data_IF_868793304876
#
_entry.id   IF_868793304876
#
_cell.length_a   1.000
_cell.length_b   1.000
_cell.length_c   1.000
_cell.angle_alpha   90.00
_cell.angle_beta   90.00
_cell.angle_gamma   90.00
#
_symmetry.space_group_name_H-M   'P 1'
#
loop_
_entity.id
_entity.type
_entity.pdbx_description
1 polymer ?
#
# COMPACT_ATOMS: atom_id res chain seq x y z
N UNK A 1 11.25 78.75 -28.98
CA UNK A 1 10.30 79.10 -30.22
C UNK A 1 10.30 77.99 -31.29
N UNK A 2 9.56 77.33 -31.82
CA UNK A 2 9.52 76.93 -32.96
C UNK A 2 10.95 75.65 -33.28
N UNK A 3 11.39 74.42 -33.39
CA UNK A 3 10.00 73.69 -34.82
C UNK A 3 10.24 72.15 -34.39
N UNK A 4 8.89 71.51 -34.42
CA UNK A 4 8.50 69.99 -34.64
C UNK A 4 8.41 69.79 -35.58
N UNK A 5 9.00 68.08 -36.06
CA UNK A 5 9.07 67.24 -36.79
C UNK A 5 10.42 66.53 -37.55
N UNK A 6 10.84 65.53 -37.45
CA UNK A 6 9.87 64.17 -37.08
C UNK A 6 10.75 62.96 -37.28
N UNK A 7 10.36 61.83 -37.55
CA UNK A 7 10.62 60.38 -37.87
C UNK A 7 10.67 59.39 -36.66
N UNK A 8 10.26 58.85 -35.98
CA UNK A 8 9.61 57.47 -36.57
C UNK A 8 10.66 56.50 -37.09
N UNK A 9 11.57 56.08 -35.78
CA UNK A 9 11.99 54.78 -36.31
C UNK A 9 13.15 53.94 -35.11
N UNK A 10 12.20 53.51 -34.00
CA UNK A 10 13.17 52.43 -33.55
C UNK A 10 12.34 51.52 -32.99
N UNK A 11 12.41 50.47 -33.96
CA UNK A 11 12.09 49.13 -33.62
C UNK A 11 11.99 48.37 -32.33
N UNK A 12 11.12 48.11 -32.16
CA UNK A 12 10.42 46.69 -31.08
C UNK A 12 11.72 46.06 -31.27
N UNK A 13 12.75 45.56 -30.71
CA UNK A 13 13.45 44.67 -30.52
C UNK A 13 12.79 44.02 -29.34
N UNK A 14 11.65 43.60 -29.34
CA UNK A 14 10.92 42.34 -28.72
C UNK A 14 11.94 40.99 -29.07
N UNK A 15 13.06 41.21 -28.22
CA UNK A 15 13.43 39.79 -28.43
C UNK A 15 12.97 38.89 -27.78
N UNK A 16 12.07 37.91 -28.14
CA UNK A 16 11.68 36.45 -27.92
C UNK A 16 13.08 35.43 -27.52
N UNK A 17 12.71 36.22 -25.93
CA UNK A 17 13.60 35.12 -25.33
C UNK A 17 13.29 33.99 -25.35
N UNK A 18 13.92 32.84 -25.83
CA UNK A 18 12.78 31.91 -25.92
C UNK A 18 12.58 31.33 -24.30
N UNK A 19 10.96 31.82 -24.60
CA UNK A 19 10.74 30.42 -23.40
C UNK A 19 11.51 29.31 -23.76
N UNK A 20 11.96 28.80 -22.14
CA UNK A 20 12.65 27.70 -22.60
C UNK A 20 11.40 26.65 -22.95
N UNK A 21 11.57 25.97 -24.00
CA UNK A 21 10.06 25.52 -24.96
C UNK A 21 11.20 23.82 -24.55
N UNK A 22 10.10 23.72 -23.55
CA UNK A 22 10.33 22.02 -23.14
C UNK A 22 10.53 20.89 -24.81
N UNK A 23 11.81 19.72 -24.37
CA UNK A 23 11.37 19.32 -25.64
C UNK A 23 10.04 18.82 -26.28
N UNK A 24 10.00 19.55 -27.42
CA UNK A 24 8.30 19.24 -27.91
C UNK A 24 8.10 17.68 -28.21
N UNK A 25 8.47 16.63 -28.23
CA UNK A 25 8.17 15.33 -27.82
C UNK A 25 8.18 14.80 -26.65
N UNK A 26 8.79 15.08 -25.88
CA UNK A 26 8.46 15.29 -24.31
C UNK A 26 7.07 15.61 -24.05
N UNK A 27 6.66 16.87 -24.21
CA UNK A 27 5.74 17.88 -24.00
C UNK A 27 4.54 17.02 -24.55
N UNK A 28 4.46 16.29 -25.95
CA UNK A 28 3.79 15.71 -26.56
C UNK A 28 3.08 14.64 -25.93
N UNK A 29 4.35 13.92 -25.59
CA UNK A 29 4.26 12.20 -24.59
C UNK A 29 3.64 12.32 -23.73
N UNK A 30 4.03 13.90 -22.78
CA UNK A 30 2.87 14.36 -21.66
C UNK A 30 1.36 13.84 -21.97
N UNK A 31 0.93 14.72 -23.03
CA UNK A 31 -0.29 14.91 -23.51
C UNK A 31 -0.95 13.55 -23.70
N UNK A 32 -0.13 12.61 -24.55
CA UNK A 32 -0.27 11.19 -24.96
C UNK A 32 -0.62 10.71 -23.96
N UNK A 33 -0.01 10.42 -22.36
CA UNK A 33 0.43 9.77 -21.29
C UNK A 33 -1.06 10.04 -20.47
N UNK A 34 -1.42 11.78 -20.45
CA UNK A 34 -2.63 12.10 -20.04
C UNK A 34 -3.99 11.64 -20.30
N UNK A 35 -3.94 11.11 -22.29
CA UNK A 35 -5.08 10.40 -22.75
C UNK A 35 -4.47 9.02 -22.99
N UNK A 36 -3.60 8.26 -21.79
CA UNK A 36 -3.24 6.96 -21.70
C UNK A 36 -3.09 5.89 -23.32
N UNK A 37 -2.85 6.87 -24.24
CA UNK A 37 -1.91 7.02 -25.34
C UNK A 37 -0.65 6.51 -25.72
N UNK A 38 -0.25 5.10 -24.19
CA UNK A 38 1.05 4.49 -24.26
C UNK A 38 1.78 4.54 -25.31
N UNK A 39 1.21 3.48 -26.13
CA UNK A 39 2.43 3.28 -27.43
C UNK A 39 2.86 4.54 -28.20
N UNK A 40 1.70 5.40 -28.65
CA UNK A 40 2.32 6.72 -29.45
C UNK A 40 3.13 7.79 -28.15
N UNK A 41 2.98 7.30 -26.75
CA UNK A 41 3.73 8.10 -25.99
C UNK A 41 4.92 7.48 -26.36
N UNK A 42 5.47 6.34 -26.35
CA UNK A 42 6.80 5.55 -26.28
C UNK A 42 7.26 6.39 -27.15
N UNK A 43 6.66 6.06 -28.38
CA UNK A 43 7.18 6.70 -29.91
C UNK A 43 7.80 8.31 -29.58
N UNK A 44 6.98 9.07 -29.00
CA UNK A 44 7.34 10.60 -29.11
C UNK A 44 8.56 10.19 -27.69
N UNK A 45 8.33 9.67 -26.32
CA UNK A 45 9.54 9.75 -25.91
C UNK A 45 10.54 9.22 -26.19
N UNK A 46 11.16 7.84 -27.31
CA UNK A 46 12.21 7.53 -28.05
C UNK A 46 12.66 8.58 -28.75
N UNK A 47 11.78 9.67 -29.48
CA UNK A 47 12.19 10.69 -30.23
C UNK A 47 12.97 11.63 -29.53
N UNK A 48 12.16 11.78 -27.99
CA UNK A 48 12.72 13.00 -27.36
C UNK A 48 14.10 12.55 -26.64
N UNK A 49 14.21 10.93 -26.29
CA UNK A 49 15.63 10.57 -26.01
C UNK A 49 16.98 10.97 -26.85
N UNK A 50 16.39 10.25 -28.50
CA UNK A 50 17.60 10.61 -29.66
C UNK A 50 18.04 11.97 -29.64
N UNK A 51 16.70 12.99 -29.52
CA UNK A 51 17.06 14.12 -30.08
C UNK A 51 18.39 15.32 -28.48
N UNK A 52 17.88 14.75 -27.86
CA UNK A 52 19.00 15.15 -26.35
C UNK A 52 19.64 13.86 -25.33
N UNK A 53 20.26 13.68 -25.61
CA UNK A 53 20.59 11.93 -24.95
C UNK A 53 21.02 12.32 -23.42
N UNK A 54 21.74 13.22 -23.02
CA UNK A 54 22.18 13.67 -21.93
C UNK A 54 21.44 14.80 -20.90
N UNK A 55 20.25 15.50 -21.91
CA UNK A 55 19.32 16.31 -20.96
C UNK A 55 18.37 15.80 -20.28
N UNK A 56 18.30 16.84 -19.29
CA UNK A 56 16.80 16.20 -18.08
C UNK A 56 15.81 16.12 -18.59
N UNK A 57 15.10 16.36 -20.25
CA UNK A 57 13.70 16.20 -21.07
C UNK A 57 14.53 14.32 -20.97
N UNK A 58 15.47 14.09 -21.97
CA UNK A 58 15.82 12.63 -22.12
C UNK A 58 15.64 11.99 -20.32
N UNK A 59 16.29 12.41 -19.91
CA UNK A 59 15.99 11.48 -17.59
C UNK A 59 14.51 11.20 -18.07
N UNK A 60 14.00 12.33 -17.68
CA UNK A 60 12.47 12.67 -17.53
C UNK A 60 11.58 11.72 -18.61
N UNK A 61 12.07 11.62 -19.65
CA UNK A 61 11.58 10.63 -20.77
C UNK A 61 11.46 9.26 -20.73
N UNK A 62 12.94 8.67 -19.81
CA UNK A 62 12.88 7.54 -19.46
C UNK A 62 12.09 6.92 -18.20
N UNK A 63 11.80 7.62 -17.49
CA UNK A 63 10.86 7.93 -16.53
C UNK A 63 9.19 7.40 -16.75
N UNK A 64 9.21 8.38 -17.47
CA UNK A 64 7.91 7.76 -18.53
C UNK A 64 7.81 7.01 -19.20
N UNK A 65 8.85 6.14 -19.81
CA UNK A 65 8.71 5.00 -20.76
C UNK A 65 8.83 4.11 -19.89
N UNK A 66 9.80 4.19 -18.41
CA UNK A 66 8.89 2.93 -17.56
C UNK A 66 7.56 3.01 -17.59
N UNK A 67 7.12 4.24 -17.35
CA UNK A 67 5.20 4.43 -16.89
C UNK A 67 4.78 3.50 -18.10
N UNK A 68 5.04 3.79 -19.59
CA UNK A 68 3.87 3.50 -20.73
C UNK A 68 4.03 1.83 -20.59
N UNK A 69 5.92 1.39 -20.55
CA UNK A 69 5.37 0.24 -20.70
C UNK A 69 5.24 -0.74 -19.58
N UNK A 70 4.89 -0.14 -18.40
CA UNK A 70 4.30 -0.94 -17.17
C UNK A 70 2.47 -1.30 -17.43
N UNK A 71 2.14 0.09 -18.07
CA UNK A 71 0.85 0.07 -18.83
C UNK A 71 0.32 -0.88 -20.05
N UNK A 72 1.31 -0.94 -20.76
CA UNK A 72 1.56 -1.89 -21.70
C UNK A 72 1.98 -3.63 -21.22
N UNK A 73 1.75 -3.57 -20.18
CA UNK A 73 2.17 -5.17 -19.69
C UNK A 73 3.67 -5.55 -19.94
N UNK A 74 4.42 -4.60 -20.86
CA UNK A 74 6.01 -4.95 -20.54
C UNK A 74 6.82 -4.94 -19.73
N UNK A 75 6.40 -5.59 -18.62
CA UNK A 75 7.00 -5.73 -17.75
C UNK A 75 8.35 -5.45 -16.78
N UNK A 76 9.19 -6.42 -17.55
CA UNK A 76 10.86 -6.57 -17.95
C UNK A 76 11.02 -5.17 -18.47
N UNK A 77 11.36 -4.81 -19.15
CA UNK A 77 11.54 -3.49 -20.32
C UNK A 77 11.00 -1.83 -19.11
N UNK A 78 9.82 -1.97 -18.54
CA UNK A 78 9.39 -1.52 -17.34
C UNK A 78 10.82 -1.32 -15.87
N UNK A 79 10.97 -2.22 -15.63
CA UNK A 79 11.20 -2.55 -15.19
C UNK A 79 12.70 -1.52 -14.88
N UNK A 80 13.41 -2.46 -16.45
CA UNK A 80 14.82 -1.46 -17.55
C UNK A 80 15.18 -0.36 -17.64
N UNK A 81 14.02 0.24 -17.50
CA UNK A 81 13.72 1.74 -17.89
C UNK A 81 13.66 2.60 -16.28
N UNK A 82 13.21 2.05 -15.36
CA UNK A 82 13.15 2.33 -14.19
C UNK A 82 14.34 2.48 -13.27
N UNK A 83 15.16 1.34 -13.61
CA UNK A 83 16.53 1.27 -13.22
C UNK A 83 17.41 1.79 -13.79
N UNK A 84 17.22 2.04 -14.97
CA UNK A 84 18.04 3.13 -15.47
C UNK A 84 17.82 4.47 -15.39
N UNK A 85 16.52 4.79 -15.10
CA UNK A 85 16.23 6.39 -14.65
C UNK A 85 16.86 6.16 -13.19
N UNK A 86 16.56 5.54 -12.65
CA UNK A 86 17.17 5.63 -10.72
C UNK A 86 18.69 5.70 -10.56
N UNK A 87 19.37 5.36 -11.64
CA UNK A 87 20.78 5.54 -11.72
C UNK A 87 21.57 6.52 -11.59
N UNK A 88 20.69 7.47 -12.45
CA UNK A 88 21.28 8.79 -12.52
C UNK A 88 20.44 10.06 -11.70
N UNK A 89 19.29 10.04 -11.62
CA UNK A 89 18.29 10.75 -11.18
C UNK A 89 18.50 10.92 -10.05
N UNK A 90 18.05 13.02 -9.58
CA UNK A 90 18.20 13.34 -8.37
C UNK A 90 17.07 13.73 -8.06
N UNK A 91 16.00 13.56 -9.02
CA UNK A 91 14.97 14.36 -8.49
C UNK A 91 14.11 13.34 -7.34
N UNK A 92 13.91 13.81 -6.30
CA UNK A 92 13.20 12.98 -5.36
C UNK A 92 11.99 12.62 -5.79
N UNK A 93 10.77 13.65 -6.00
CA UNK A 93 9.79 13.11 -5.95
C UNK A 93 9.49 11.72 -7.41
N UNK A 94 10.21 11.90 -8.65
CA UNK A 94 10.27 11.19 -9.81
C UNK A 94 10.60 9.47 -9.12
N UNK A 95 12.06 10.41 -8.40
CA UNK A 95 12.84 8.70 -8.09
C UNK A 95 11.65 7.94 -7.31
N UNK A 96 11.15 8.38 -5.58
CA UNK A 96 10.10 7.94 -4.92
C UNK A 96 9.16 7.04 -6.12
N UNK A 97 8.33 8.15 -7.43
CA UNK A 97 7.44 7.74 -7.96
C UNK A 97 8.07 5.88 -8.38
N UNK A 98 9.35 6.24 -9.07
CA UNK A 98 9.87 4.92 -9.54
C UNK A 98 10.13 3.83 -9.49
N UNK A 99 10.57 4.34 -7.68
CA UNK A 99 10.29 2.67 -6.35
C UNK A 99 9.48 2.12 -6.29
N UNK A 100 8.44 2.97 -6.29
CA UNK A 100 7.24 2.62 -5.57
C UNK A 100 6.33 1.38 -6.95
N UNK A 101 6.35 2.22 -8.54
CA UNK A 101 6.63 1.38 -9.71
C UNK A 101 7.25 0.22 -9.98
N UNK A 102 8.10 -0.06 -9.42
CA UNK A 102 9.53 -1.37 -9.31
C UNK A 102 8.98 -2.05 -8.20
N UNK A 103 8.14 -1.12 -6.82
CA UNK A 103 7.71 -2.69 -6.21
C UNK A 103 6.64 -3.16 -7.07
N UNK A 104 5.39 -2.52 -7.39
CA UNK A 104 4.55 -3.55 -8.07
C UNK A 104 4.79 -4.39 -8.97
N UNK A 105 5.97 -3.93 -10.51
CA UNK A 105 7.00 -4.56 -11.28
C UNK A 105 7.28 -5.98 -10.94
N UNK A 106 7.78 -5.81 -9.82
CA UNK A 106 9.07 -6.48 -8.89
C UNK A 106 7.59 -7.96 -8.42
N UNK A 107 6.69 -7.28 -7.64
CA UNK A 107 5.88 -8.56 -7.59
C UNK A 107 4.86 -9.15 -8.35
N UNK A 108 5.01 -8.49 -9.50
CA UNK A 108 4.03 -9.37 -10.72
C UNK A 108 5.34 -10.21 -11.07
N UNK A 109 6.65 -10.12 -11.20
CA UNK A 109 7.72 -10.62 -11.64
C UNK A 109 8.30 -12.07 -11.18
N UNK A 110 7.78 -11.92 -9.44
CA UNK A 110 7.53 -12.42 -8.15
C UNK A 110 6.52 -14.37 -8.80
N UNK A 111 5.59 -13.62 -9.83
CA UNK A 111 4.94 -14.42 -10.19
C UNK A 111 5.56 -15.36 -11.41
N UNK A 112 6.04 -14.69 -12.29
CA UNK A 112 7.11 -15.09 -13.00
C UNK A 112 8.35 -15.57 -12.61
N UNK A 113 8.50 -16.04 -11.58
CA UNK A 113 9.54 -16.81 -10.97
C UNK A 113 11.33 -15.79 -11.44
N UNK A 114 10.68 -15.00 -11.06
CA UNK A 114 12.44 -13.90 -11.91
C UNK A 114 12.92 -13.85 -10.70
N UNK A 115 14.15 -13.85 -10.57
CA UNK A 115 15.28 -14.22 -9.22
C UNK A 115 15.83 -13.48 -8.50
N UNK A 116 16.02 -12.13 -9.14
CA UNK A 116 16.32 -10.96 -8.80
C UNK A 116 15.05 -10.22 -8.52
N UNK A 117 13.80 -10.43 -8.36
CA UNK A 117 12.25 -9.84 -8.14
C UNK A 117 12.78 -9.95 -6.44
N UNK A 118 12.85 -11.27 -5.78
CA UNK A 118 13.03 -10.67 -4.34
C UNK A 118 14.22 -9.87 -3.78
N UNK A 119 15.45 -9.65 -4.79
CA UNK A 119 16.53 -9.21 -3.72
C UNK A 119 16.03 -7.40 -3.94
N UNK A 120 14.92 -7.19 -5.07
CA UNK A 120 14.89 -5.75 -5.81
C UNK A 120 13.71 -5.55 -4.45
N UNK A 121 12.86 -6.20 -4.25
CA UNK A 121 11.90 -5.53 -3.23
C UNK A 121 12.84 -5.31 -1.64
N UNK A 122 13.36 -6.29 -1.56
CA UNK A 122 14.73 -6.51 0.23
C UNK A 122 14.92 -5.09 -0.25
N UNK A 123 15.59 -4.61 -1.24
CA UNK A 123 16.07 -3.21 -1.48
C UNK A 123 15.07 -2.14 -1.59
N UNK A 124 13.85 -2.09 -1.45
CA UNK A 124 12.48 -1.35 -1.57
C UNK A 124 12.60 -1.23 0.12
N UNK A 125 12.34 -2.34 1.45
CA UNK A 125 12.07 -2.27 2.24
C UNK A 125 13.75 -1.22 3.28
N UNK A 126 14.25 -1.20 2.50
CA UNK A 126 15.68 -0.20 2.98
C UNK A 126 15.69 0.62 2.12
N UNK A 127 14.77 1.21 1.46
CA UNK A 127 15.03 2.58 0.31
C UNK A 127 15.22 3.89 1.64
N UNK A 128 15.46 5.03 1.36
CA UNK A 128 15.66 6.11 2.15
C UNK A 128 14.61 6.51 2.23
N UNK A 129 13.29 6.58 1.37
CA UNK A 129 12.46 7.36 1.38
C UNK A 129 10.94 6.19 2.36
N UNK A 130 10.52 6.87 3.26
CA UNK A 130 9.96 6.59 4.10
C UNK A 130 8.50 5.64 3.40
N UNK A 131 8.06 6.68 2.38
CA UNK A 131 6.95 5.78 1.45
C UNK A 131 7.09 4.90 0.76
N UNK A 132 8.06 4.57 0.34
CA UNK A 132 8.41 3.87 -0.40
C UNK A 132 8.58 2.48 0.45
N UNK A 133 9.11 2.30 1.30
CA UNK A 133 9.43 1.55 2.53
C UNK A 133 8.49 0.88 2.63
N UNK A 134 7.92 1.91 3.33
CA UNK A 134 5.94 1.56 4.09
C UNK A 134 5.29 0.70 3.06
N UNK A 135 5.08 1.28 2.06
CA UNK A 135 4.76 0.56 0.23
C UNK A 135 5.08 -1.05 -0.03
N UNK A 136 6.20 -1.12 0.24
CA UNK A 136 7.00 -2.60 -0.03
C UNK A 136 6.68 -3.25 0.96
N UNK A 137 6.69 -2.61 2.18
CA UNK A 137 5.92 -3.86 3.77
C UNK A 137 4.66 -3.97 3.94
N UNK A 138 4.17 -3.20 3.29
CA UNK A 138 2.01 -3.25 3.04
C UNK A 138 2.24 -4.17 1.82
N UNK A 139 2.92 -3.88 0.81
CA UNK A 139 2.63 -5.18 -0.48
C UNK A 139 3.22 -6.78 -0.03
N UNK A 140 4.36 -6.48 0.45
CA UNK A 140 4.71 -7.90 1.14
C UNK A 140 4.39 -8.73 1.49
N UNK A 141 3.31 -8.00 2.53
CA UNK A 141 2.35 -8.97 3.80
C UNK A 141 1.08 -9.45 2.97
N UNK A 142 1.04 -9.40 1.63
CA UNK A 142 0.26 -9.83 0.86
C UNK A 142 0.39 -11.25 0.29
N UNK A 143 2.19 -11.25 -0.03
CA UNK A 143 2.19 -12.68 -0.97
C UNK A 143 2.46 -13.88 -0.13
N UNK A 144 2.10 -14.48 -0.66
CA UNK A 144 1.88 -16.03 -0.36
C UNK A 144 3.52 -17.09 0.18
N UNK A 145 4.80 -16.27 -0.72
CA UNK A 145 6.02 -16.73 -0.29
C UNK A 145 6.55 -15.96 1.53
N UNK A 146 5.96 -16.64 2.43
CA UNK A 146 5.90 -16.55 3.75
C UNK A 146 7.77 -15.95 4.54
N UNK A 147 8.44 -16.78 3.73
CA UNK A 147 10.00 -16.15 3.94
C UNK A 147 10.21 -14.75 3.38
N UNK A 148 9.67 -14.33 2.15
CA UNK A 148 9.50 -13.16 2.00
C UNK A 148 8.69 -11.95 2.39
N UNK A 149 7.47 -12.45 2.95
CA UNK A 149 6.71 -11.62 3.37
C UNK A 149 7.34 -11.52 4.38
N UNK A 150 8.01 -12.42 5.51
CA UNK A 150 8.79 -11.79 6.94
C UNK A 150 9.50 -10.86 7.03
N UNK A 151 10.51 -10.46 6.10
CA UNK A 151 10.95 -9.10 5.75
C UNK A 151 10.69 -8.11 5.77
N UNK A 152 8.70 -8.13 5.38
CA UNK A 152 8.76 -6.95 6.25
C UNK A 152 8.45 -6.58 7.64
N UNK A 153 8.17 -7.22 8.21
CA UNK A 153 8.08 -7.44 9.75
C UNK A 153 8.71 -6.22 10.21
N UNK A 154 9.92 -6.16 10.25
CA UNK A 154 10.56 -4.54 11.12
C UNK A 154 10.38 -3.58 10.41
N UNK A 155 9.85 -3.20 9.17
CA UNK A 155 9.11 -2.18 9.07
C UNK A 155 8.02 -2.05 9.79
N UNK A 156 7.02 -3.01 9.67
CA UNK A 156 5.61 -2.81 10.02
C UNK A 156 5.53 -3.02 11.16
N UNK A 157 6.96 -3.17 12.26
CA UNK A 157 6.85 -2.85 13.31
C UNK A 157 7.34 -2.04 13.57
N UNK A 158 8.03 -0.86 12.90
CA UNK A 158 8.58 0.41 13.01
C UNK A 158 7.51 1.26 13.15
N UNK A 159 6.68 1.25 12.22
CA UNK A 159 4.86 1.77 11.84
C UNK A 159 4.63 1.93 12.95
N UNK A 160 4.09 0.84 13.54
CA UNK A 160 3.59 0.68 14.79
C UNK A 160 3.79 1.55 15.94
N UNK A 161 5.37 1.60 16.04
CA UNK A 161 5.52 2.30 17.29
C UNK A 161 6.08 3.48 16.88
N UNK A 162 6.37 4.04 15.77
CA UNK A 162 6.89 5.57 15.37
C UNK A 162 6.19 6.32 14.94
N UNK A 163 4.86 6.02 14.12
CA UNK A 163 3.76 6.56 13.46
C UNK A 163 2.76 7.23 14.54
N UNK A 164 2.26 9.00 14.17
CA UNK A 164 1.04 9.52 15.17
C UNK A 164 0.07 8.64 14.59
N UNK A 165 -0.40 8.75 12.96
CA UNK A 165 -1.48 8.50 12.48
C UNK A 165 -1.67 6.81 12.62
N UNK A 166 -3.65 6.74 13.45
CA UNK A 166 -3.51 6.00 13.75
C UNK A 166 -3.97 4.87 12.93
N UNK A 167 -5.02 5.45 11.80
CA UNK A 167 -5.13 4.29 10.49
C UNK A 167 -3.93 3.49 10.38
N UNK A 168 -2.61 4.26 9.78
CA UNK A 168 -1.93 3.63 9.60
C UNK A 168 -0.91 2.59 10.51
N UNK A 169 -0.83 3.02 11.69
CA UNK A 169 -0.82 2.33 13.00
C UNK A 169 -1.75 0.79 12.57
N UNK A 170 -2.89 1.20 12.10
CA UNK A 170 -4.04 0.15 12.60
C UNK A 170 -3.88 -0.97 11.09
N UNK A 171 -3.82 -0.32 10.24
CA UNK A 171 -3.46 -1.17 9.02
C UNK A 171 -1.86 -2.08 9.10
N UNK A 172 -0.91 -1.53 9.71
CA UNK A 172 0.54 -1.84 9.89
C UNK A 172 0.22 -3.14 10.83
N UNK A 173 -0.71 -3.02 11.61
CA UNK A 173 -1.28 -3.85 12.69
C UNK A 173 -2.05 -5.51 12.17
N UNK A 174 -2.69 -5.03 11.17
CA UNK A 174 -3.25 -6.24 10.14
C UNK A 174 -2.80 -6.29 9.19
N UNK A 175 -1.36 -5.85 8.81
CA UNK A 175 -0.45 -6.66 7.53
C UNK A 175 0.28 -7.45 8.45
N UNK A 176 0.77 -7.50 9.41
CA UNK A 176 1.59 -7.89 10.81
C UNK A 176 1.13 -9.16 11.14
N UNK A 177 -0.15 -9.11 10.88
CA UNK A 177 -1.22 -10.30 11.29
C UNK A 177 -1.05 -11.37 9.62
N UNK A 178 -1.29 -10.47 8.69
CA UNK A 178 -1.48 -11.64 7.53
C UNK A 178 0.01 -12.18 6.71
N UNK A 179 1.11 -11.89 7.80
CA UNK A 179 2.59 -12.51 7.73
C UNK A 179 2.58 -13.23 8.66
N UNK A 180 2.31 -13.10 10.17
CA UNK A 180 2.46 -13.69 11.36
C UNK A 180 1.69 -13.34 12.17
N UNK A 181 0.56 -14.51 12.86
CA UNK A 181 -0.55 -14.07 13.67
C UNK A 181 0.33 -13.34 15.54
N UNK A 182 1.51 -14.44 15.48
CA UNK A 182 2.17 -13.77 16.88
C UNK A 182 2.99 -12.33 16.71
N UNK A 183 2.94 -12.13 15.34
CA UNK A 183 3.96 -10.84 15.54
C UNK A 183 3.29 -9.97 16.33
N UNK A 184 2.31 -9.47 16.68
CA UNK A 184 1.46 -8.87 17.76
C UNK A 184 1.50 -8.49 18.79
N UNK A 185 1.82 -10.14 19.25
CA UNK A 185 2.17 -10.36 21.36
C UNK A 185 2.83 -10.07 22.00
N UNK A 186 3.78 -8.83 21.34
CA UNK A 186 4.42 -7.99 22.01
C UNK A 186 4.28 -6.64 21.59
N UNK A 187 3.05 -5.90 21.09
CA UNK A 187 3.59 -4.86 20.66
C UNK A 187 2.29 -4.10 21.52
N UNK A 188 1.71 -4.42 22.41
CA UNK A 188 0.71 -3.58 23.20
C UNK A 188 1.24 -3.44 24.24
N UNK A 189 2.26 -2.86 24.58
CA UNK A 189 2.80 -2.27 26.37
C UNK A 189 2.11 -1.07 27.07
N UNK A 190 0.69 -1.06 26.10
CA UNK A 190 -0.17 -0.01 27.17
C UNK A 190 -1.79 -0.34 27.36
N UNK A 191 -1.93 -1.60 26.75
CA UNK A 191 -3.63 -2.02 26.55
C UNK A 191 -3.96 -2.88 27.57
N UNK A 192 -5.37 -2.40 28.67
CA UNK A 192 -5.70 -2.94 29.23
C UNK A 192 -5.91 -4.73 29.28
N UNK A 193 -5.77 -4.53 27.92
CA UNK A 193 -6.35 -5.99 27.44
C UNK A 193 -5.32 -6.90 27.29
N UNK A 194 -3.85 -6.70 27.16
CA UNK A 194 -2.60 -7.77 27.95
C UNK A 194 -3.20 -9.47 28.19
N UNK A 195 -2.62 -9.93 27.34
CA UNK A 195 -2.71 -11.58 27.82
C UNK A 195 -4.56 -12.11 28.35
N UNK A 196 -5.01 -11.18 27.99
CA UNK A 196 -6.44 -11.99 27.84
C UNK A 196 -7.11 -12.66 26.68
N UNK A 197 -7.63 -13.72 26.71
CA UNK A 197 -7.82 -14.45 25.29
C UNK A 197 -9.66 -14.17 25.45
N UNK A 198 -10.22 -14.11 24.07
CA UNK A 198 -11.66 -14.18 23.69
C UNK A 198 -11.60 -15.26 23.73
N UNK A 199 -12.40 -16.62 24.42
CA UNK A 199 -13.18 -17.53 24.10
C UNK A 199 -13.97 -17.84 23.64
N UNK A 200 -14.25 -18.59 21.98
CA UNK A 200 -16.26 -18.90 21.67
C UNK A 200 -15.97 -20.20 22.07
N UNK A 201 -17.30 -21.24 22.84
CA UNK A 201 -17.49 -22.25 22.44
C UNK A 201 -18.84 -22.85 22.11
N UNK A 202 -18.93 -23.20 21.12
CA UNK A 202 -20.14 -24.15 20.65
C UNK A 202 -20.36 -25.82 20.99
N UNK A 203 -21.53 -25.71 21.91
CA UNK A 203 -21.65 -27.28 22.54
C UNK A 203 -23.22 -27.64 21.94
N UNK A 204 -23.19 -28.56 21.46
CA UNK A 204 -24.75 -29.22 20.82
C UNK A 204 -25.56 -29.80 21.77
N UNK A 205 -26.63 -29.47 22.06
CA UNK A 205 -27.33 -30.02 22.82
C UNK A 205 -28.13 -31.90 22.70
N UNK A 206 -27.89 -31.89 21.68
CA UNK A 206 -28.15 -33.09 21.16
C UNK A 206 -27.48 -34.20 21.01
N UNK A 207 -26.02 -34.25 21.77
CA UNK A 207 -25.04 -35.53 21.71
C UNK A 207 -25.21 -36.78 22.08
N UNK A 208 -25.46 -37.60 21.83
CA UNK A 208 -24.64 -38.87 21.92
C UNK A 208 -23.94 -39.38 23.09
N UNK A 209 -24.95 -39.98 24.01
CA UNK A 209 -24.21 -40.44 25.15
C UNK A 209 -22.45 -41.03 24.80
N UNK A 210 -21.64 -40.54 25.15
CA UNK A 210 -19.73 -40.63 24.91
C UNK A 210 -19.63 -40.22 23.88
N UNK A 211 -20.34 -38.95 23.56
CA UNK A 211 -19.41 -38.21 22.15
C UNK A 211 -18.83 -36.56 22.77
N UNK A 212 -18.28 -35.73 22.79
CA UNK A 212 -17.57 -34.51 23.05
C UNK A 212 -19.17 -33.97 22.39
N UNK A 213 -19.62 -33.08 22.72
CA UNK A 213 -20.75 -32.32 22.57
C UNK A 213 -20.13 -30.83 22.71
N UNK A 214 -19.14 -30.57 22.77
CA UNK A 214 -18.22 -29.38 22.09
C UNK A 214 -17.81 -29.33 20.58
N UNK A 215 -18.58 -29.16 19.73
CA UNK A 215 -18.29 -28.15 17.92
C UNK A 215 -17.57 -27.99 18.00
N UNK A 216 -17.22 -26.33 18.63
CA UNK A 216 -16.39 -25.44 18.28
C UNK A 216 -15.87 -24.79 19.69
N UNK A 217 -14.10 -24.80 19.56
CA UNK A 217 -13.36 -24.39 20.47
C UNK A 217 -12.51 -23.13 19.86
N UNK A 218 -12.60 -22.05 19.99
CA UNK A 218 -11.61 -21.08 20.13
C UNK A 218 -10.96 -20.37 20.33
N UNK A 219 -10.02 -19.83 20.71
CA UNK A 219 -9.18 -18.72 21.87
C UNK A 219 -7.94 -18.16 21.09
N UNK A 220 -8.50 -16.97 21.17
CA UNK A 220 -8.20 -16.08 20.39
C UNK A 220 -7.52 -14.77 21.46
N UNK A 221 -6.32 -14.49 21.08
CA UNK A 221 -6.19 -12.82 21.84
C UNK A 221 -7.40 -11.94 21.75
N UNK A 222 -7.69 -11.53 22.44
CA UNK A 222 -8.79 -10.15 23.13
C UNK A 222 -8.34 -9.21 22.06
N UNK A 223 -6.88 -8.40 21.79
CA UNK A 223 -6.41 -7.73 21.03
C UNK A 223 -6.73 -8.03 19.67
N UNK A 224 -6.66 -9.40 19.19
CA UNK A 224 -6.76 -9.77 18.08
C UNK A 224 -8.45 -9.73 17.64
N UNK A 225 -8.99 -10.07 18.29
CA UNK A 225 -10.85 -10.24 18.18
C UNK A 225 -11.05 -8.62 17.94
N UNK A 226 -10.79 -7.83 18.76
CA UNK A 226 -11.04 -6.73 18.80
C UNK A 226 -10.62 -6.04 17.64
N UNK A 227 -9.58 -5.97 17.16
CA UNK A 227 -8.60 -5.68 15.64
C UNK A 227 -9.22 -6.10 14.85
N UNK A 228 -9.71 -7.58 14.80
CA UNK A 228 -10.48 -8.09 13.41
C UNK A 228 -12.29 -7.54 13.20
N UNK A 229 -12.99 -7.04 14.63
CA UNK A 229 -13.98 -6.62 14.47
C UNK A 229 -14.18 -5.19 14.16
N UNK A 230 -13.16 -4.11 14.61
CA UNK A 230 -13.18 -2.96 14.23
C UNK A 230 -12.53 -2.84 12.58
N UNK A 231 -12.19 -3.95 11.93
CA UNK A 231 -11.86 -3.49 10.49
C UNK A 231 -12.97 -4.24 9.84
N UNK A 232 -13.83 -4.65 10.29
CA UNK A 232 -15.15 -5.03 9.25
C UNK A 232 -15.99 -3.82 9.00
N UNK A 233 -16.37 -4.09 7.48
CA UNK A 233 -17.18 -2.71 6.53
C UNK A 233 -17.96 -2.25 7.61
N UNK A 234 -18.33 -0.82 7.50
CA UNK A 234 -19.52 -0.28 7.86
C UNK A 234 -21.22 -0.75 7.65
N UNK A 235 -20.81 -1.43 6.44
CA UNK A 235 -21.87 -2.08 5.43
C UNK A 235 -22.58 -3.22 6.63
N UNK A 236 -21.46 -3.84 7.37
CA UNK A 236 -21.41 -5.59 7.49
C UNK A 236 -21.33 -5.41 8.83
N UNK A 237 -21.23 -4.33 10.05
CA UNK A 237 -21.48 -4.18 11.39
C UNK A 237 -23.08 -3.69 11.42
N UNK A 238 -23.19 -2.57 10.41
CA UNK A 238 -24.65 -2.25 10.12
C UNK A 238 -25.82 -3.46 10.22
N UNK A 239 -25.46 -4.01 9.24
CA UNK A 239 -26.37 -5.67 8.89
C UNK A 239 -26.14 -6.30 10.56
N UNK A 240 -25.14 -6.60 11.11
CA UNK A 240 -25.60 -7.63 12.15
C UNK A 240 -25.88 -6.52 13.49
N UNK A 241 -25.94 -5.29 13.29
CA UNK A 241 -26.75 -4.30 14.28
C UNK A 241 -28.21 -4.61 14.35
N UNK A 242 -28.96 -4.85 12.62
CA UNK A 242 -29.90 -4.88 12.48
C UNK A 242 -31.02 -5.83 12.53
N UNK A 243 -29.59 -7.32 12.77
CA UNK A 243 -30.19 -8.49 13.48
C UNK A 243 -29.97 -8.52 14.94
N UNK A 244 -29.63 -7.31 15.96
CA UNK A 244 -29.88 -7.18 16.80
C UNK A 244 -28.09 -7.70 17.85
N UNK A 245 -27.52 -7.81 16.81
CA UNK A 245 -26.11 -7.99 17.07
C UNK A 245 -25.36 -6.86 16.85
N UNK A 246 -25.21 -5.83 17.76
CA UNK A 246 -24.32 -4.95 17.95
C UNK A 246 -22.82 -5.40 18.72
N UNK A 247 -22.15 -5.50 17.66
CA UNK A 247 -20.90 -5.83 17.85
C UNK A 247 -19.89 -4.81 18.99
N UNK A 248 -19.85 -3.82 19.00
CA UNK A 248 -19.16 -2.66 19.74
C UNK A 248 -19.31 -2.79 21.09
N UNK A 249 -21.58 -2.78 21.55
CA UNK A 249 -21.72 -3.15 22.62
C UNK A 249 -20.90 -4.09 23.14
N UNK A 250 -20.97 -5.20 22.77
CA UNK A 250 -20.93 -6.99 23.04
C UNK A 250 -19.39 -6.51 23.54
N UNK A 251 -18.43 -6.16 22.65
CA UNK A 251 -17.17 -5.93 23.14
C UNK A 251 -17.16 -5.11 24.09
N UNK A 252 -17.44 -3.98 24.40
CA UNK A 252 -17.39 -3.39 25.39
C UNK A 252 -17.99 -4.23 26.75
N UNK A 253 -19.27 -4.52 26.87
CA UNK A 253 -19.90 -5.27 27.98
C UNK A 253 -18.65 -6.58 28.27
N UNK A 254 -17.97 -7.56 27.74
CA UNK A 254 -17.35 -8.30 27.49
C UNK A 254 -16.38 -7.73 28.48
N UNK A 255 -15.70 -6.60 27.62
CA UNK A 255 -14.32 -5.89 28.64
C UNK A 255 -14.46 -5.53 29.87
N UNK A 256 -15.62 -4.60 30.08
CA UNK A 256 -15.93 -4.29 31.33
C UNK A 256 -16.64 -5.15 32.58
N UNK A 257 -17.47 -5.86 31.78
CA UNK A 257 -18.65 -6.78 33.05
C UNK A 257 -17.57 -8.14 33.02
N UNK A 258 -16.32 -8.56 32.16
CA UNK A 258 -16.55 -10.44 32.53
C UNK A 258 -17.31 -11.32 32.20
N UNK A 259 -18.96 -10.82 31.48
CA UNK A 259 -19.96 -11.61 31.67
C UNK A 259 -19.91 -12.54 30.32
N UNK A 260 -20.08 -13.94 30.34
CA UNK A 260 -20.36 -14.84 29.41
C UNK A 260 -21.57 -14.00 28.72
N UNK A 261 -21.12 -13.95 27.25
CA UNK A 261 -22.08 -13.69 26.59
C UNK A 261 -22.72 -15.08 26.27
N UNK A 262 -24.11 -16.06 26.64
CA UNK A 262 -24.42 -16.77 26.23
C UNK A 262 -25.74 -16.74 25.17
N UNK A 263 -25.37 -17.27 23.88
CA UNK A 263 -26.55 -16.99 23.39
C UNK A 263 -27.29 -19.10 22.69
N UNK A 264 -28.36 -19.23 23.13
CA UNK A 264 -29.19 -20.04 23.30
C UNK A 264 -29.80 -20.81 22.19
N UNK A 265 -29.77 -21.31 21.03
CA UNK A 265 -30.74 -22.09 20.08
C UNK A 265 -31.12 -23.59 20.29
N UNK A 266 -32.19 -23.84 19.52
CA UNK A 266 -32.90 -25.19 19.83
C UNK A 266 -31.56 -26.15 19.55
N UNK A 267 -30.43 -26.18 19.05
CA UNK A 267 -29.92 -27.09 18.50
C UNK A 267 -28.33 -27.13 19.12
N UNK A 268 -28.17 -25.70 19.39
CA UNK A 268 -26.77 -25.64 20.32
C UNK A 268 -26.83 -24.39 21.36
N UNK A 269 -25.44 -24.10 22.33
CA UNK A 269 -25.38 -22.98 23.09
C UNK A 269 -24.03 -22.23 23.11
N UNK A 270 -24.20 -21.05 22.76
CA UNK A 270 -22.63 -20.90 22.14
C UNK A 270 -22.56 -19.95 23.68
N UNK A 271 -21.26 -19.69 24.05
CA UNK A 271 -20.39 -19.14 25.32
C UNK A 271 -19.47 -18.45 24.83
N UNK A 272 -19.22 -16.84 24.84
CA UNK A 272 -18.58 -15.89 24.59
C UNK A 272 -18.04 -15.53 25.85
N UNK A 273 -16.58 -15.54 26.05
CA UNK A 273 -16.42 -14.78 27.37
C UNK A 273 -14.71 -14.81 27.24
N UNK A 274 -14.17 -13.62 28.10
CA UNK A 274 -12.83 -13.31 28.43
C UNK A 274 -12.21 -13.88 29.07
N UNK A 275 -10.91 -14.54 29.23
CA UNK A 275 -10.04 -14.78 30.34
C UNK A 275 -9.51 -13.36 31.09
#
# INVERSE_FOLDING_TARGET
MKKILGIVTMLLWAGTLPLIAGNPSLERAKVMLFDQKWQSALVELDKCRASNPDGKDALQAIFYRGTCLKELDRTSEAVAAFQQFLAVSENAALREEAEINMVDLNVELLKRKDKLAPTRLKQALSSKDKSVRYYAAFKLSYLNDKSLSREGIPVLKGIVNAESDNELRERAKLALFRIDPRSLENMNKTDRTRGRMLRIRVVDKHVAKGQNPERVSISIPLSLATLALTALPDSEKKRLAAEGYNLDTIIQTLIKTREVVRIEDREATIRIWID
#
